data_IF_151096865150
#
_entry.id   IF_151096865150
#
_cell.length_a   1.000
_cell.length_b   1.000
_cell.length_c   1.000
_cell.angle_alpha   90.00
_cell.angle_beta   90.00
_cell.angle_gamma   90.00
#
_symmetry.space_group_name_H-M   'P 1'
#
loop_
_entity.id
_entity.type
_entity.pdbx_description
1 polymer ?
#
# COMPACT_ATOMS: atom_id res chain seq x y z
N UNK A 1 0.99 7.62 20.16
CA UNK A 1 1.78 6.27 19.52
C UNK A 1 2.84 6.48 19.48
N UNK A 2 3.21 7.32 18.87
CA UNK A 2 4.95 7.23 18.10
C UNK A 2 6.24 6.99 19.55
N UNK A 3 5.34 8.37 20.71
CA UNK A 3 6.12 8.08 22.36
C UNK A 3 5.97 6.68 22.89
N UNK A 4 5.28 5.87 22.62
CA UNK A 4 4.75 4.70 23.29
C UNK A 4 3.91 5.05 24.55
N UNK A 5 3.32 6.59 24.53
CA UNK A 5 2.53 6.79 25.49
C UNK A 5 0.67 6.32 25.58
N UNK A 6 0.25 6.03 24.09
CA UNK A 6 -0.88 5.29 23.44
C UNK A 6 -0.56 4.49 22.52
N UNK A 7 -1.32 3.11 22.95
CA UNK A 7 -1.38 2.03 22.47
C UNK A 7 -1.52 2.30 20.75
N UNK A 8 -1.74 1.88 19.71
CA UNK A 8 -1.30 1.66 18.91
C UNK A 8 -2.59 1.31 17.70
N UNK A 9 -3.49 2.47 16.66
CA UNK A 9 -4.23 1.63 15.82
C UNK A 9 -3.61 0.49 15.07
N UNK A 10 -4.90 -0.35 14.40
CA UNK A 10 -4.40 -0.87 13.46
C UNK A 10 -3.91 0.16 11.98
N UNK A 11 -4.34 1.13 11.89
CA UNK A 11 -3.34 1.76 10.34
C UNK A 11 -2.33 1.90 10.99
N UNK A 12 -1.63 2.48 12.25
CA UNK A 12 -0.17 2.92 12.68
C UNK A 12 0.38 1.37 12.78
N UNK A 13 -0.06 0.29 12.97
CA UNK A 13 0.34 -1.28 13.17
C UNK A 13 0.56 -1.31 11.89
N UNK A 14 -0.08 -1.35 10.50
CA UNK A 14 0.29 -1.95 9.52
C UNK A 14 1.42 -0.61 8.30
N UNK A 15 1.50 0.57 8.82
CA UNK A 15 2.16 1.51 8.35
C UNK A 15 3.65 1.18 9.25
N UNK A 16 4.13 0.76 10.47
CA UNK A 16 5.17 0.28 10.94
C UNK A 16 5.79 -1.34 10.59
N UNK A 17 4.71 -2.22 10.00
CA UNK A 17 5.21 -3.23 9.71
C UNK A 17 5.91 -3.28 8.17
N UNK A 18 5.36 -2.28 7.26
CA UNK A 18 5.91 -2.18 5.87
C UNK A 18 6.92 -1.32 6.07
N UNK A 19 7.00 -0.16 7.09
CA UNK A 19 8.18 0.09 7.29
C UNK A 19 9.59 -0.39 7.95
N UNK A 20 9.19 -1.71 8.61
CA UNK A 20 10.12 -2.65 9.12
C UNK A 20 10.44 -3.47 7.91
N UNK A 21 9.65 -3.76 6.93
CA UNK A 21 9.77 -4.87 6.06
C UNK A 21 11.06 -3.90 4.67
N UNK A 22 10.83 -2.67 4.61
CA UNK A 22 11.22 -2.15 3.65
C UNK A 22 12.47 -1.89 3.90
N UNK A 23 13.04 -0.97 5.44
CA UNK A 23 13.86 -1.19 5.70
C UNK A 23 15.33 -2.36 6.12
N UNK A 24 14.03 -3.90 6.60
CA UNK A 24 14.91 -4.71 6.22
C UNK A 24 15.48 -5.47 4.99
N UNK A 25 15.21 -4.70 3.82
CA UNK A 25 15.62 -4.97 2.34
C UNK A 25 14.33 -5.86 1.82
N UNK A 26 13.47 -6.08 2.22
CA UNK A 26 11.96 -6.80 1.61
C UNK A 26 11.00 -5.60 0.90
N UNK A 27 11.02 -5.52 -0.56
CA UNK A 27 10.21 -4.53 -1.04
C UNK A 27 8.40 -4.91 -0.40
N UNK A 28 7.48 -4.14 -0.38
CA UNK A 28 6.34 -3.78 -0.48
C UNK A 28 5.69 -3.28 -1.61
N UNK A 29 4.65 -4.42 -2.08
CA UNK A 29 3.42 -3.98 -3.03
C UNK A 29 2.39 -3.74 -2.37
N UNK A 30 1.40 -3.01 -2.43
CA UNK A 30 0.12 -3.15 -2.18
C UNK A 30 -0.87 -2.17 -3.34
N UNK A 31 -1.60 -2.83 -3.84
CA UNK A 31 -2.98 -2.49 -5.02
C UNK A 31 -4.20 -2.84 -4.46
N UNK A 32 -5.19 -1.82 -5.24
CA UNK A 32 -6.60 -2.15 -4.69
C UNK A 32 -7.10 -0.80 -5.59
N UNK A 33 -8.55 -0.82 -5.54
CA UNK A 33 -9.21 0.83 -6.14
C UNK A 33 -8.74 2.05 -5.31
N UNK A 34 -7.94 1.46 -4.28
CA UNK A 34 -7.96 2.96 -3.04
C UNK A 34 -7.07 2.45 -2.12
N UNK A 35 -6.21 2.11 -2.41
CA UNK A 35 -5.12 1.93 -1.69
C UNK A 35 -4.12 2.79 -1.38
N UNK A 36 -4.14 3.49 -1.84
CA UNK A 36 -3.49 4.89 -1.23
C UNK A 36 -3.65 5.70 -0.12
N UNK A 37 -5.23 5.50 0.42
CA UNK A 37 -5.87 6.08 1.33
C UNK A 37 -5.74 4.95 2.39
N UNK A 38 -6.28 3.99 1.41
CA UNK A 38 -6.90 2.73 2.20
C UNK A 38 -8.98 2.80 2.70
N UNK A 39 -9.69 1.81 2.65
CA UNK A 39 -11.09 1.32 2.26
C UNK A 39 -11.69 2.13 3.32
N UNK A 40 -10.73 2.09 4.67
CA UNK A 40 -11.15 2.42 5.79
C UNK A 40 -10.56 4.20 6.36
N UNK A 41 -10.09 4.99 4.88
CA UNK A 41 -9.49 5.73 5.51
C UNK A 41 -8.43 5.77 6.74
N UNK A 42 -7.20 4.93 6.88
CA UNK A 42 -6.62 4.60 7.92
C UNK A 42 -4.76 4.59 7.43
N UNK A 43 -4.89 4.53 6.10
CA UNK A 43 -3.51 4.09 5.70
C UNK A 43 -3.08 5.75 5.18
N UNK A 44 -3.76 6.31 4.43
CA UNK A 44 -3.19 7.69 3.59
C UNK A 44 -1.26 7.31 3.41
N UNK A 45 -0.86 6.25 2.42
CA UNK A 45 0.13 5.95 2.12
C UNK A 45 0.71 7.36 1.29
N UNK A 46 -0.03 7.79 0.74
CA UNK A 46 -0.02 9.08 -0.26
C UNK A 46 -0.68 10.43 -0.05
N UNK A 47 0.57 11.39 0.33
CA UNK A 47 0.11 12.85 0.67
C UNK A 47 -0.23 13.40 -1.03
N UNK A 48 -0.96 13.97 -0.97
CA UNK A 48 -1.15 15.34 -2.23
C UNK A 48 -0.67 16.85 -2.06
N UNK A 49 -0.30 17.48 -2.49
CA UNK A 49 0.00 18.46 -2.69
C UNK A 49 -2.26 19.25 -3.04
N UNK A 50 -2.40 20.04 -1.99
CA UNK A 50 -3.74 20.51 -2.42
C UNK A 50 -3.65 21.98 -3.40
N UNK A 51 -2.62 22.53 -3.89
CA UNK A 51 -2.05 23.58 -4.74
C UNK A 51 -2.11 22.45 -5.59
N UNK A 52 -1.50 21.70 -5.85
CA UNK A 52 -1.25 20.97 -7.40
C UNK A 52 -1.76 21.49 -8.76
N UNK A 53 -1.59 21.73 -9.91
CA UNK A 53 -2.42 22.10 -10.94
C UNK A 53 -2.77 20.56 -11.33
N UNK A 54 -2.21 19.62 -11.58
CA UNK A 54 -2.28 18.55 -12.32
C UNK A 54 -2.70 17.41 -10.93
N UNK A 55 -3.72 16.53 -11.13
CA UNK A 55 -3.54 15.21 -10.28
C UNK A 55 -2.19 14.58 -10.59
N UNK A 56 -1.61 14.20 -11.56
CA UNK A 56 -0.63 13.35 -11.62
C UNK A 56 0.78 13.89 -11.33
N UNK A 57 0.76 15.20 -10.44
CA UNK A 57 1.63 16.26 -9.81
C UNK A 57 1.77 16.02 -8.23
N UNK A 58 2.78 16.45 -7.66
CA UNK A 58 2.58 16.95 -6.24
C UNK A 58 1.99 15.87 -5.42
N UNK A 59 2.58 14.69 -5.27
CA UNK A 59 2.30 13.42 -4.50
C UNK A 59 3.79 13.09 -3.35
N UNK A 60 3.47 12.87 -2.97
CA UNK A 60 4.56 12.38 -1.68
C UNK A 60 4.47 11.10 -0.86
N UNK A 61 5.14 9.76 -1.11
CA UNK A 61 4.35 8.66 -0.27
C UNK A 61 6.01 8.77 0.94
N UNK A 62 5.76 8.92 2.18
CA UNK A 62 6.65 8.68 3.05
C UNK A 62 7.50 7.50 3.59
N UNK A 63 6.62 5.94 3.00
CA UNK A 63 7.59 4.79 3.19
C UNK A 63 8.54 4.88 1.97
N UNK A 64 8.60 5.28 1.02
CA UNK A 64 9.85 5.83 0.30
C UNK A 64 10.91 6.44 0.44
N UNK A 65 11.01 7.13 2.10
CA UNK A 65 12.32 8.14 1.82
C UNK A 65 12.46 7.27 3.81
N UNK A 66 12.79 6.40 4.15
CA UNK A 66 12.69 6.61 5.48
C UNK A 66 14.39 6.50 5.50
N UNK A 67 14.92 5.83 4.73
CA UNK A 67 16.39 5.70 4.49
C UNK A 67 16.96 5.58 3.04
N UNK A 68 18.04 6.27 2.45
CA UNK A 68 19.09 5.72 1.52
C UNK A 68 19.06 4.19 0.52
N UNK A 69 18.79 3.47 1.50
CA UNK A 69 19.45 2.48 1.18
C UNK A 69 17.98 1.12 1.97
N UNK A 70 17.12 2.08 2.25
CA UNK A 70 15.83 0.66 2.28
C UNK A 70 15.14 -0.11 1.00
N UNK A 71 14.60 -1.16 0.58
CA UNK A 71 13.85 -1.09 -0.76
C UNK A 71 12.81 -0.74 -1.03
N UNK A 72 11.83 -0.82 -1.93
CA UNK A 72 10.87 -0.34 -2.55
C UNK A 72 9.59 -0.59 -2.13
N UNK A 73 9.05 0.59 -1.50
CA UNK A 73 7.47 0.62 -1.49
C UNK A 73 6.39 1.40 -2.59
N UNK A 74 5.92 0.43 -3.14
CA UNK A 74 5.03 0.46 -4.13
C UNK A 74 3.61 0.27 -3.75
N UNK A 75 2.75 1.63 -3.78
CA UNK A 75 1.34 1.86 -3.68
C UNK A 75 0.51 1.97 -4.78
N UNK A 76 -0.45 1.46 -4.92
CA UNK A 76 -0.86 1.72 -6.75
C UNK A 76 -2.51 1.53 -6.61
N UNK A 77 -3.40 2.19 -6.91
CA UNK A 77 -4.72 2.48 -7.20
C UNK A 77 -5.20 1.99 -8.67
N UNK A 78 -5.71 0.58 -8.64
CA UNK A 78 -5.73 -0.25 -9.84
C UNK A 78 -7.58 -0.20 -10.36
N UNK A 79 -7.73 0.16 -11.12
CA UNK A 79 -8.68 -0.03 -12.36
C UNK A 79 -8.87 -1.22 -12.21
N UNK A 80 -8.12 -2.33 -12.33
CA UNK A 80 -8.99 -3.61 -12.68
C UNK A 80 -9.60 -4.52 -12.03
N UNK A 81 -10.67 -5.12 -12.18
CA UNK A 81 -11.50 -6.17 -11.66
C UNK A 81 -10.84 -7.08 -10.79
N UNK A 82 -11.60 -7.85 -9.98
CA UNK A 82 -11.46 -8.64 -9.10
C UNK A 82 -10.42 -10.07 -9.24
N UNK A 83 -11.07 -10.61 -10.90
CA UNK A 83 -9.97 -11.64 -11.86
C UNK A 83 -8.85 -10.99 -12.04
N UNK A 84 -8.52 -10.11 -12.92
CA UNK A 84 -7.38 -9.33 -13.26
C UNK A 84 -6.73 -9.28 -12.52
N UNK A 85 -7.12 -8.37 -11.14
CA UNK A 85 -6.28 -8.17 -10.77
C UNK A 85 -5.27 -8.60 -9.35
N UNK A 86 -6.04 -9.95 -9.62
CA UNK A 86 -5.83 -11.14 -8.59
C UNK A 86 -4.81 -12.26 -9.25
N UNK A 87 -4.93 -12.58 -10.40
CA UNK A 87 -4.17 -13.19 -11.71
C UNK A 87 -2.79 -12.10 -11.37
N UNK A 88 -2.48 -11.02 -11.94
CA UNK A 88 -2.01 -10.17 -11.88
C UNK A 88 -0.70 -10.30 -10.75
N UNK A 89 -1.49 -10.32 -9.53
CA UNK A 89 -0.70 -10.07 -8.19
C UNK A 89 -0.36 -11.24 -7.74
N UNK A 90 -0.98 -11.97 -8.16
CA UNK A 90 -0.70 -13.64 -8.15
C UNK A 90 0.94 -14.39 -8.66
N UNK A 91 0.53 -13.94 -10.14
CA UNK A 91 2.11 -14.14 -11.14
C UNK A 91 3.16 -13.05 -10.67
N UNK A 92 2.74 -12.19 -9.81
CA UNK A 92 4.06 -10.89 -9.46
C UNK A 92 4.62 -11.16 -8.42
N UNK A 93 3.34 -12.19 -7.35
CA UNK A 93 4.01 -12.70 -5.97
C UNK A 93 4.90 -13.49 -6.37
N UNK A 94 4.44 -14.53 -7.44
CA UNK A 94 5.33 -15.64 -7.82
C UNK A 94 6.66 -15.87 -8.37
N UNK A 95 6.48 -14.29 -9.28
CA UNK A 95 8.34 -13.93 -10.02
C UNK A 95 8.62 -13.18 -9.12
N UNK A 96 8.25 -12.68 -7.91
CA UNK A 96 9.21 -12.00 -7.21
C UNK A 96 9.38 -12.60 -5.49
N UNK A 97 9.25 -13.21 -5.06
CA UNK A 97 9.18 -14.12 -3.53
C UNK A 97 9.74 -13.98 -2.16
N UNK A 98 10.20 -12.75 -2.68
CA UNK A 98 10.85 -11.73 -1.27
C UNK A 98 10.53 -10.72 -1.24
N UNK A 99 9.40 -10.03 -2.03
CA UNK A 99 8.60 -9.03 -1.78
C UNK A 99 7.52 -9.73 -0.83
N UNK A 100 6.48 -8.66 -0.22
CA UNK A 100 5.32 -8.63 0.07
C UNK A 100 4.32 -8.47 -0.66
N UNK A 101 3.91 -8.71 -1.15
CA UNK A 101 2.54 -8.10 -2.27
C UNK A 101 1.12 -8.05 -2.33
N UNK A 102 0.21 -7.31 -1.88
CA UNK A 102 -0.79 -7.41 -1.58
C UNK A 102 -1.97 -6.65 -2.17
N UNK A 103 -3.43 -7.13 -2.22
CA UNK A 103 -4.07 -7.15 -2.83
C UNK A 103 -5.16 -6.50 -2.14
N UNK A 104 -5.48 -5.60 -1.70
CA UNK A 104 -6.60 -4.90 -0.82
C UNK A 104 -7.99 -4.79 -1.86
N UNK A 105 -8.73 -6.07 -1.60
CA UNK A 105 -10.52 -6.05 -1.97
C UNK A 105 -11.23 -5.04 -1.24
N UNK A 106 -12.27 -4.79 -2.41
CA UNK A 106 -13.54 -3.71 -1.59
C UNK A 106 -14.81 -4.64 -1.15
N UNK A 107 -15.59 -4.00 -0.18
CA UNK A 107 -16.32 -5.08 0.34
C UNK A 107 -17.42 -5.37 -1.13
N UNK A 108 -17.52 -5.01 -2.14
CA UNK A 108 -18.08 -6.22 -3.43
C UNK A 108 -17.64 -7.04 -3.89
N UNK A 109 -16.54 -6.96 -3.64
CA UNK A 109 -15.60 -7.88 -4.18
C UNK A 109 -15.43 -9.46 -3.37
N UNK A 110 -16.19 -9.30 -2.23
CA UNK A 110 -16.39 -10.41 -1.63
C UNK A 110 -17.50 -11.35 -1.94
N UNK A 111 -18.59 -10.49 -2.76
CA UNK A 111 -19.82 -11.18 -3.39
C UNK A 111 -19.67 -11.35 -4.85
N UNK A 112 -18.54 -11.09 -5.18
CA UNK A 112 -18.38 -11.37 -6.73
C UNK A 112 -16.90 -12.25 -7.19
N UNK A 113 -15.99 -11.64 -8.08
CA UNK A 113 -15.33 -12.53 -8.51
C UNK A 113 -13.78 -12.45 -7.31
N UNK A 114 -13.59 -12.14 -5.79
CA UNK A 114 -13.01 -12.54 -4.95
C UNK A 114 -13.84 -13.35 -3.77
N UNK A 115 -14.90 -13.92 -4.40
CA UNK A 115 -15.52 -15.18 -3.41
C UNK A 115 -14.58 -16.26 -3.18
#
# INVERSE_FOLDING_TARGET
MAAGTQAIDWGMAETLAYASLVESGHPVRISGEDSGRGTFAHRHAVLHDQNRERWDQGSYVPLRHLSDTQADFLVIDSILNEEAVLAYEYGYACSSPNELVIWEAQFGDFANGAQ
#
